data_IF_065597965909
#
_entry.id   IF_065597965909
#
_cell.length_a   1.000
_cell.length_b   1.000
_cell.length_c   1.000
_cell.angle_alpha   90.00
_cell.angle_beta   90.00
_cell.angle_gamma   90.00
#
_symmetry.space_group_name_H-M   'P 1'
#
loop_
_entity.id
_entity.type
_entity.pdbx_description
1 polymer ?
#
# COMPACT_ATOMS: atom_id res chain seq x y z
N UNK A 1 2.83 7.38 -8.49
CA UNK A 1 3.90 6.09 -7.88
C UNK A 1 3.01 5.76 -6.63
N UNK A 2 2.50 5.23 -6.01
CA UNK A 2 1.94 5.27 -4.36
C UNK A 2 3.09 4.29 -3.61
N UNK A 3 3.78 4.68 -2.82
CA UNK A 3 4.68 3.68 -2.35
C UNK A 3 3.71 3.29 -1.00
N UNK A 4 4.80 2.39 -0.43
CA UNK A 4 4.03 1.34 0.79
C UNK A 4 4.22 1.84 2.28
N UNK A 5 3.67 1.54 2.83
CA UNK A 5 3.11 2.18 4.06
C UNK A 5 4.50 1.57 5.10
N UNK A 6 4.94 2.13 5.92
CA UNK A 6 6.04 2.34 7.04
C UNK A 6 7.56 2.73 6.43
N UNK A 7 7.49 3.02 5.65
CA UNK A 7 8.83 3.33 4.75
C UNK A 7 9.45 4.79 5.46
N UNK A 8 8.85 5.69 6.33
CA UNK A 8 8.91 6.79 6.81
C UNK A 8 9.00 6.36 8.44
N UNK A 9 8.58 4.74 8.98
CA UNK A 9 8.85 4.72 10.42
C UNK A 9 7.37 5.31 11.25
N UNK A 10 6.57 5.46 10.66
CA UNK A 10 5.18 5.63 10.45
C UNK A 10 4.61 4.83 9.97
N UNK A 11 3.58 4.59 11.40
CA UNK A 11 2.26 3.55 10.48
C UNK A 11 1.07 4.87 10.17
N UNK A 12 0.62 3.76 9.25
CA UNK A 12 -0.61 4.47 8.23
C UNK A 12 -0.42 5.26 7.35
N UNK A 13 0.89 5.76 7.62
CA UNK A 13 0.94 6.90 6.42
C UNK A 13 1.31 6.42 5.07
N UNK A 14 -0.01 6.86 4.36
CA UNK A 14 -0.07 6.68 2.93
C UNK A 14 0.81 7.61 2.27
N UNK A 15 1.54 7.54 1.12
CA UNK A 15 2.75 8.56 0.51
C UNK A 15 2.52 8.28 -1.51
N UNK A 16 2.47 9.29 -1.89
CA UNK A 16 2.68 9.11 -3.57
C UNK A 16 3.39 10.24 -3.71
N UNK A 17 4.31 9.35 -4.47
CA UNK A 17 5.15 10.50 -5.70
C UNK A 17 4.18 10.83 -7.09
N UNK A 18 4.09 12.03 -7.27
CA UNK A 18 3.79 12.51 -8.06
C UNK A 18 5.32 12.95 -9.70
N UNK A 19 4.77 12.56 -10.70
CA UNK A 19 5.87 12.53 -12.13
C UNK A 19 4.74 13.43 -12.97
N UNK A 20 5.13 14.84 -13.21
CA UNK A 20 4.62 15.56 -13.80
C UNK A 20 5.34 16.61 -14.72
N UNK A 21 4.69 16.91 -16.24
CA UNK A 21 5.17 18.01 -16.93
C UNK A 21 4.61 19.11 -17.32
N UNK A 22 5.02 20.56 -16.88
CA UNK A 22 3.90 21.77 -17.10
C UNK A 22 3.99 21.63 -18.94
N UNK A 23 2.73 21.40 -18.95
CA UNK A 23 2.02 21.76 -19.97
C UNK A 23 2.29 23.00 -20.55
N UNK A 24 2.02 23.28 -22.01
CA UNK A 24 2.44 24.94 -22.13
C UNK A 24 1.34 25.87 -22.44
N UNK A 25 -0.11 25.29 -21.71
CA UNK A 25 -1.64 25.60 -21.71
C UNK A 25 -1.68 25.42 -20.21
N UNK A 26 -2.93 26.11 -20.09
CA UNK A 26 -3.59 26.48 -18.47
C UNK A 26 -4.26 25.45 -18.04
N UNK A 27 -4.82 24.98 -19.71
CA UNK A 27 -6.24 23.78 -19.75
C UNK A 27 -5.36 22.72 -21.17
N UNK A 28 -6.40 21.67 -20.48
CA UNK A 28 -6.45 20.25 -21.53
C UNK A 28 -4.96 19.52 -21.41
N UNK A 29 -4.00 19.94 -20.82
CA UNK A 29 -2.71 19.24 -20.90
C UNK A 29 -2.48 17.80 -20.30
N UNK A 30 -3.40 17.50 -19.31
CA UNK A 30 -3.27 16.01 -19.29
C UNK A 30 -4.39 15.00 -19.93
N UNK A 31 -4.22 14.16 -20.75
CA UNK A 31 -5.04 13.59 -21.26
C UNK A 31 -5.33 11.88 -20.36
N UNK A 32 -3.84 11.61 -19.71
CA UNK A 32 -3.88 9.68 -19.10
C UNK A 32 -3.30 10.63 -17.76
N UNK A 33 -3.78 9.70 -16.89
CA UNK A 33 -2.69 9.76 -15.26
C UNK A 33 -2.46 7.77 -15.61
N UNK A 34 -0.88 7.65 -15.18
CA UNK A 34 -0.70 6.14 -14.86
C UNK A 34 -0.09 6.23 -13.53
N UNK A 35 -0.86 5.06 -13.16
CA UNK A 35 -0.68 4.71 -11.42
C UNK A 35 -0.02 3.57 -11.45
N UNK A 36 1.35 3.56 -10.82
CA UNK A 36 1.97 2.41 -10.46
C UNK A 36 1.70 2.33 -8.72
N UNK A 37 1.49 0.92 -8.26
CA UNK A 37 0.46 0.67 -7.21
C UNK A 37 1.92 -0.46 -6.13
N UNK A 38 3.05 0.28 -5.86
CA UNK A 38 4.10 -0.35 -5.14
C UNK A 38 3.51 -0.17 -3.44
N UNK A 39 1.85 -0.16 -3.40
CA UNK A 39 1.44 -0.08 -2.07
C UNK A 39 1.02 -1.36 -1.40
N UNK A 40 0.03 -2.33 -2.38
CA UNK A 40 -0.99 -3.45 -2.78
C UNK A 40 0.06 -4.65 -2.58
N UNK A 41 -0.09 -5.12 -1.69
CA UNK A 41 0.20 -6.37 -1.89
C UNK A 41 1.83 -6.58 -1.87
N UNK A 42 2.39 -5.66 -0.44
CA UNK A 42 3.98 -5.51 -0.17
C UNK A 42 3.89 -6.14 1.11
N UNK A 43 5.77 -6.31 1.38
CA UNK A 43 5.61 -6.68 2.61
C UNK A 43 5.62 -5.31 3.51
N UNK A 44 5.46 -5.54 5.03
CA UNK A 44 5.40 -4.29 5.78
C UNK A 44 6.88 -3.64 5.80
N UNK A 45 7.39 -2.77 5.52
CA UNK A 45 8.68 -1.99 5.88
C UNK A 45 8.73 -1.91 6.70
N UNK A 46 10.22 -0.81 7.34
CA UNK A 46 10.32 -0.02 8.56
C UNK A 46 11.97 -0.12 8.40
N UNK A 47 12.69 0.07 9.84
CA UNK A 47 14.19 -0.25 10.48
C UNK A 47 14.71 -1.51 9.79
N UNK A 48 13.69 -2.76 10.56
CA UNK A 48 14.34 -3.72 10.10
C UNK A 48 13.93 -4.32 8.41
N UNK A 49 13.29 -3.90 8.11
CA UNK A 49 12.99 -4.50 6.60
C UNK A 49 12.87 -3.61 5.13
N UNK A 50 13.84 -2.41 5.73
CA UNK A 50 13.84 -0.83 4.67
C UNK A 50 13.75 -1.66 3.28
N UNK A 51 12.66 0.02 2.55
CA UNK A 51 13.01 -0.16 1.09
C UNK A 51 14.16 -0.20 0.58
N UNK A 52 14.43 -0.77 -0.69
CA UNK A 52 15.32 -0.66 -1.38
C UNK A 52 15.29 -0.40 -2.92
N UNK A 53 16.56 -0.31 -3.45
CA UNK A 53 15.96 0.21 -4.61
C UNK A 53 15.92 -1.26 -5.59
N UNK A 54 15.76 -2.47 -5.39
CA UNK A 54 15.72 -3.45 -6.02
C UNK A 54 13.68 -3.59 -6.44
N UNK A 55 13.30 -2.79 -5.57
CA UNK A 55 11.50 -2.91 -5.50
C UNK A 55 11.55 -1.69 -5.98
N UNK A 56 11.87 -1.13 -6.82
CA UNK A 56 11.79 -0.13 -7.71
C UNK A 56 11.35 -0.58 -9.15
N UNK A 57 12.46 -1.66 -9.24
CA UNK A 57 13.10 -1.92 -10.49
C UNK A 57 11.34 -2.38 -11.84
N UNK A 58 10.83 -3.27 -11.34
CA UNK A 58 9.81 -3.04 -12.12
C UNK A 58 8.93 -1.70 -12.56
N UNK A 59 8.85 -0.60 -11.81
CA UNK A 59 8.36 0.37 -12.12
C UNK A 59 9.24 1.18 -12.89
N UNK A 60 10.58 1.49 -12.79
CA UNK A 60 11.41 2.16 -13.51
C UNK A 60 11.27 1.59 -15.00
N UNK A 61 11.13 0.03 -15.18
CA UNK A 61 10.89 -0.30 -16.95
C UNK A 61 9.58 0.03 -17.07
N UNK A 62 8.31 0.10 -16.42
CA UNK A 62 7.21 0.44 -16.62
C UNK A 62 6.83 2.06 -17.09
N UNK A 63 7.84 2.66 -16.17
CA UNK A 63 8.02 4.44 -16.19
C UNK A 63 8.41 4.50 -17.94
N UNK A 64 9.23 4.07 -18.03
CA UNK A 64 10.30 3.78 -19.70
C UNK A 64 10.44 5.28 -19.91
N UNK A 65 11.04 5.74 -19.17
CA UNK A 65 12.39 7.30 -19.31
C UNK A 65 12.92 7.67 -20.39
N UNK A 66 12.12 9.13 -21.08
CA UNK A 66 12.93 9.31 -21.91
C UNK A 66 11.55 8.65 -23.07
N UNK A 67 10.62 7.77 -23.34
CA UNK A 67 9.67 7.82 -24.48
C UNK A 67 8.39 7.21 -23.59
N UNK A 68 7.66 7.73 -23.54
CA UNK A 68 6.25 7.74 -22.72
C UNK A 68 5.40 6.76 -23.53
N UNK A 69 5.66 6.47 -25.70
CA UNK A 69 4.75 5.44 -25.99
C UNK A 69 5.20 4.43 -25.63
N UNK A 70 6.66 3.96 -25.22
CA UNK A 70 6.52 2.81 -25.00
C UNK A 70 5.74 1.94 -23.83
N UNK A 71 5.16 3.07 -22.73
CA UNK A 71 4.47 2.57 -21.65
C UNK A 71 3.32 1.60 -22.08
N UNK A 72 3.23 0.72 -21.58
CA UNK A 72 2.28 -0.32 -21.50
C UNK A 72 2.35 -0.63 -20.09
N UNK A 73 0.28 -0.80 -20.19
CA UNK A 73 0.12 -1.54 -18.65
C UNK A 73 0.17 -2.91 -18.45
N UNK A 74 0.57 -3.42 -17.09
CA UNK A 74 0.37 -4.45 -16.90
C UNK A 74 -0.52 -4.89 -16.33
N UNK A 75 -1.99 -4.01 -15.92
CA UNK A 75 -3.08 -4.46 -15.35
C UNK A 75 -3.40 -4.95 -16.59
N UNK A 76 -4.32 -5.81 -16.54
CA UNK A 76 -5.41 -6.47 -17.56
C UNK A 76 -6.41 -7.06 -16.81
N UNK A 77 -7.72 -7.89 -17.07
CA UNK A 77 -8.83 -8.89 -16.78
C UNK A 77 -7.64 -9.80 -16.55
N UNK A 78 -7.03 -10.32 -17.48
CA UNK A 78 -5.99 -11.85 -17.27
C UNK A 78 -5.25 -11.71 -16.30
N UNK A 79 -4.77 -10.48 -15.79
CA UNK A 79 -3.51 -10.17 -15.01
C UNK A 79 -4.44 -8.83 -13.87
N UNK A 80 -5.17 -9.29 -13.18
CA UNK A 80 -6.10 -8.43 -11.84
C UNK A 80 -4.63 -7.65 -11.31
N UNK A 81 -3.46 -8.31 -10.98
CA UNK A 81 -2.97 -7.93 -9.95
C UNK A 81 -1.24 -7.00 -10.83
N UNK A 82 -1.52 -6.75 -11.96
CA UNK A 82 -0.77 -5.77 -12.83
C UNK A 82 -0.87 -4.69 -12.02
N UNK A 83 0.62 -4.27 -11.67
CA UNK A 83 1.28 -2.88 -11.11
C UNK A 83 0.82 -0.98 -11.41
N UNK A 84 1.25 -1.44 -12.72
CA UNK A 84 0.82 -0.12 -13.75
C UNK A 84 -0.33 -0.18 -14.28
N UNK A 85 -0.93 0.46 -14.57
CA UNK A 85 -2.45 0.97 -14.86
C UNK A 85 -2.18 2.68 -15.24
N UNK A 86 -3.23 2.87 -16.38
CA UNK A 86 -3.72 3.71 -17.20
C UNK A 86 -5.03 4.38 -16.48
N UNK A 87 -5.27 5.70 -16.62
CA UNK A 87 -6.52 6.22 -16.64
C UNK A 87 -6.43 7.57 -17.71
N UNK A 88 -8.38 7.33 -17.86
CA UNK A 88 -8.49 8.89 -19.01
C UNK A 88 -8.76 9.98 -17.81
N UNK A 89 -8.15 10.86 -18.26
CA UNK A 89 -8.54 12.36 -17.45
C UNK A 89 -9.50 12.01 -17.35
N UNK A 90 -10.72 11.89 -18.30
CA UNK A 90 -12.29 11.74 -18.00
C UNK A 90 -12.98 11.04 -16.52
N UNK A 91 -12.06 9.77 -16.09
CA UNK A 91 -12.24 8.68 -15.87
C UNK A 91 -11.78 9.14 -14.53
N UNK A 92 -10.54 10.08 -14.42
CA UNK A 92 -10.65 10.89 -13.10
C UNK A 92 -11.24 11.63 -12.35
N UNK A 93 -11.57 12.94 -13.56
CA UNK A 93 -12.61 13.70 -13.13
C UNK A 93 -13.92 13.54 -12.50
N UNK A 94 -14.04 12.12 -13.39
CA UNK A 94 -15.82 11.50 -12.78
C UNK A 94 -15.50 11.39 -11.59
N UNK A 95 -14.44 11.18 -10.44
CA UNK A 95 -14.11 10.57 -9.33
C UNK A 95 -14.59 11.86 -8.21
N UNK A 96 -15.11 11.17 -6.96
CA UNK A 96 -15.29 12.27 -5.92
C UNK A 96 -14.19 13.03 -5.61
N UNK A 97 -13.88 14.55 -5.58
CA UNK A 97 -12.94 15.21 -5.38
C UNK A 97 -11.96 14.92 -6.40
N UNK A 98 -12.26 14.41 -7.63
CA UNK A 98 -10.30 14.03 -8.46
C UNK A 98 -9.43 13.02 -7.54
N UNK A 99 -9.99 12.06 -7.14
CA UNK A 99 -8.86 11.61 -6.21
C UNK A 99 -8.43 10.57 -6.83
N UNK A 100 -6.75 10.73 -6.83
CA UNK A 100 -5.66 9.80 -7.60
C UNK A 100 -5.86 8.64 -6.41
N UNK A 101 -6.63 8.63 -5.93
CA UNK A 101 -6.28 7.25 -4.38
C UNK A 101 -7.44 6.34 -5.07
N UNK A 102 -6.53 5.36 -6.19
CA UNK A 102 -7.05 4.47 -6.94
C UNK A 102 -6.46 3.22 -6.52
N UNK A 103 -7.64 1.68 -5.93
CA UNK A 103 -6.72 0.58 -5.64
C UNK A 103 -7.56 -0.24 -6.86
N UNK A 104 -7.17 -1.52 -6.91
CA UNK A 104 -7.38 -2.44 -7.57
C UNK A 104 -6.77 -3.66 -7.62
N UNK A 105 -5.63 -3.57 -7.23
CA UNK A 105 -4.98 -4.84 -6.85
C UNK A 105 -5.54 -5.44 -5.52
N UNK A 106 -6.39 -6.73 -5.27
CA UNK A 106 -6.54 -6.93 -4.37
C UNK A 106 -5.41 -7.12 -3.51
N UNK A 107 -5.46 -6.58 -2.34
CA UNK A 107 -4.63 -7.17 -1.48
C UNK A 107 -4.55 -8.28 -0.58
N UNK A 108 -3.46 -9.34 -0.77
CA UNK A 108 -3.76 -10.86 -0.02
C UNK A 108 -3.81 -10.37 1.75
N UNK A 109 -3.28 -8.85 1.80
CA UNK A 109 -3.07 -8.10 3.17
C UNK A 109 -4.58 -7.93 3.49
N UNK A 110 -4.91 -9.20 4.14
CA UNK A 110 -6.41 -9.48 4.03
C UNK A 110 -7.38 -8.19 4.69
N UNK A 111 -8.39 -7.69 3.37
CA UNK A 111 -9.26 -7.51 4.00
C UNK A 111 -9.63 -8.20 4.24
N UNK A 112 -9.70 -8.15 5.99
CA UNK A 112 -9.89 -8.97 7.16
C UNK A 112 -11.64 -9.71 6.91
N UNK A 113 -11.46 -10.19 6.18
CA UNK A 113 -12.98 -11.09 5.41
C UNK A 113 -13.73 -11.66 6.67
N UNK A 114 -12.91 -11.54 8.21
CA UNK A 114 -13.63 -12.55 9.63
C UNK A 114 -14.24 -11.54 9.81
N UNK A 115 -15.16 -11.91 9.85
CA UNK A 115 -16.82 -11.17 10.93
C UNK A 115 -16.01 -10.37 11.94
N UNK A 116 -16.91 -9.21 12.17
CA UNK A 116 -17.03 -8.79 13.54
C UNK A 116 -16.90 -9.66 14.85
N UNK A 117 -17.77 -10.90 14.42
CA UNK A 117 -17.71 -11.97 16.05
C UNK A 117 -16.06 -12.60 15.60
N UNK A 118 -15.64 -12.91 14.26
CA UNK A 118 -14.45 -13.49 15.13
C UNK A 118 -13.37 -12.52 15.23
N UNK A 119 -13.88 -11.48 15.00
CA UNK A 119 -12.61 -10.16 15.11
C UNK A 119 -12.63 -9.62 16.85
N UNK A 120 -13.36 -10.08 17.13
CA UNK A 120 -14.02 -9.99 18.73
C UNK A 120 -13.53 -11.18 19.65
N UNK A 121 -13.62 -12.40 18.57
CA UNK A 121 -12.71 -13.62 19.56
C UNK A 121 -11.56 -13.82 19.62
N UNK A 122 -10.78 -13.28 18.45
CA UNK A 122 -9.87 -13.50 18.77
C UNK A 122 -8.77 -12.35 19.11
N UNK A 123 -9.38 -11.10 19.46
CA UNK A 123 -9.30 -10.27 20.27
C UNK A 123 -9.22 -10.34 22.06
N UNK A 124 -10.61 -11.09 22.55
CA UNK A 124 -10.68 -12.08 23.72
C UNK A 124 -9.87 -13.14 24.18
N UNK A 125 -9.31 -13.92 23.05
CA UNK A 125 -8.57 -14.76 23.19
C UNK A 125 -6.64 -14.31 23.45
N UNK A 126 -6.61 -13.01 23.05
CA UNK A 126 -5.14 -12.82 22.94
C UNK A 126 -5.05 -11.88 23.77
N UNK A 127 -6.49 -11.80 24.56
CA UNK A 127 -6.89 -11.07 25.67
C UNK A 127 -6.46 -11.76 27.06
N UNK A 128 -6.79 -12.64 26.83
CA UNK A 128 -6.99 -13.92 27.76
C UNK A 128 -4.88 -14.39 27.95
N UNK A 129 -4.98 -14.74 26.65
CA UNK A 129 -3.33 -15.42 26.54
C UNK A 129 -2.06 -14.24 27.08
N UNK A 130 -2.09 -12.57 27.34
CA UNK A 130 -1.56 -11.51 27.83
C UNK A 130 -2.12 -11.69 29.66
N UNK A 131 -2.98 -11.77 29.76
CA UNK A 131 -3.87 -12.09 31.42
C UNK A 131 -2.78 -13.28 31.75
N UNK A 132 -2.81 -13.91 31.00
CA UNK A 132 -1.94 -15.65 32.16
C UNK A 132 -0.49 -15.15 31.60
N UNK A 133 -0.14 -14.13 30.83
CA UNK A 133 1.33 -14.37 30.87
C UNK A 133 1.99 -13.06 32.33
N UNK A 134 1.39 -12.24 31.78
CA UNK A 134 1.12 -11.37 33.26
C UNK A 134 1.08 -11.99 34.73
N UNK A 135 0.19 -13.04 34.98
CA UNK A 135 -0.14 -13.62 36.03
C UNK A 135 1.26 -14.53 36.26
N UNK A 136 1.94 -15.45 35.17
CA UNK A 136 3.24 -16.13 35.15
C UNK A 136 4.37 -14.71 35.70
N UNK A 137 4.23 -13.85 34.65
CA UNK A 137 5.56 -13.18 35.74
C UNK A 137 5.52 -12.61 37.21
N UNK A 138 4.31 -12.09 37.46
CA UNK A 138 4.15 -11.85 39.06
C UNK A 138 3.91 -13.01 39.65
N UNK A 139 3.83 -14.28 39.66
CA UNK A 139 4.41 -15.58 40.12
C UNK A 139 5.88 -15.70 40.21
N UNK A 140 6.80 -15.14 38.82
CA UNK A 140 8.43 -15.52 39.16
C UNK A 140 8.88 -14.30 40.08
N UNK A 141 8.16 -13.17 39.46
CA UNK A 141 8.63 -12.08 40.89
C UNK A 141 8.39 -12.31 42.21
N UNK A 142 7.51 -12.67 42.74
CA UNK A 142 7.05 -13.04 43.79
C UNK A 142 8.06 -14.22 44.80
N UNK A 143 8.60 -15.29 43.77
CA UNK A 143 9.69 -16.24 44.18
C UNK A 143 11.05 -15.42 44.37
N UNK A 144 11.41 -14.49 43.79
CA UNK A 144 12.79 -13.49 43.71
C UNK A 144 12.87 -13.09 44.76
N UNK A 145 11.54 -12.08 45.40
CA UNK A 145 11.45 -11.78 46.73
C UNK A 145 11.20 -12.36 47.95
N UNK A 146 11.57 -13.70 47.70
CA UNK A 146 11.81 -14.28 49.20
C UNK A 146 12.89 -15.03 49.46
#
# INVERSE_FOLDING_TARGET
>A
LRLPTGIFYAQGVKTNVLFFTRGRTDKDNTKEVWIYDLRSDMPSFGKTNPLKREHFDEFVECYADGDLSKRKETYSEENPNGRWRKFTIDEIMARDKTSLDITWIKSNDGTDDRTLSELLQEIKEKSSNIADAVAELEKIIGEVDE
#
